data_IF_423795711453
#
_entry.id   IF_423795711453
#
_cell.length_a   1.000
_cell.length_b   1.000
_cell.length_c   1.000
_cell.angle_alpha   90.00
_cell.angle_beta   90.00
_cell.angle_gamma   90.00
#
_symmetry.space_group_name_H-M   'P 1'
#
loop_
_entity.id
_entity.type
_entity.pdbx_description
1 polymer ?
#
# COMPACT_ATOMS: atom_id res chain seq x y z
N UNK A 1 -15.79 10.65 -27.03
CA UNK A 1 -15.81 10.85 -25.91
C UNK A 1 -16.76 10.77 -25.09
N UNK A 2 -17.12 9.57 -24.19
CA UNK A 2 -18.17 9.44 -23.27
C UNK A 2 -17.73 10.13 -22.20
N UNK A 3 -18.64 10.73 -20.94
CA UNK A 3 -18.74 11.11 -20.11
C UNK A 3 -17.91 10.11 -18.64
N UNK A 4 -18.54 8.66 -19.23
CA UNK A 4 -18.35 8.10 -18.44
C UNK A 4 -16.96 7.32 -18.38
N UNK A 5 -16.31 7.73 -19.65
CA UNK A 5 -14.47 7.22 -19.62
C UNK A 5 -14.09 7.85 -19.20
N UNK A 6 -13.94 9.77 -19.25
CA UNK A 6 -13.54 10.72 -18.31
C UNK A 6 -13.68 10.42 -16.65
N UNK A 7 -14.72 9.74 -16.26
CA UNK A 7 -14.95 9.51 -14.74
C UNK A 7 -14.32 8.74 -14.34
N UNK A 8 -14.19 7.25 -15.00
CA UNK A 8 -13.54 6.60 -14.69
C UNK A 8 -11.71 7.06 -13.88
N UNK A 9 -11.25 7.43 -15.40
CA UNK A 9 -9.92 7.88 -15.46
C UNK A 9 -9.97 8.84 -13.97
N UNK A 10 -10.91 10.02 -13.91
CA UNK A 10 -10.83 10.87 -12.52
C UNK A 10 -10.62 9.65 -11.47
N UNK A 11 -11.44 8.57 -11.45
CA UNK A 11 -11.75 7.85 -10.29
C UNK A 11 -10.75 6.63 -10.07
N UNK A 12 -9.95 6.56 -11.18
CA UNK A 12 -8.64 5.73 -11.07
C UNK A 12 -7.14 6.27 -11.09
N UNK A 13 -7.22 7.39 -10.79
CA UNK A 13 -6.38 8.71 -10.34
C UNK A 13 -4.84 8.24 -9.63
N UNK A 14 -3.94 8.20 -9.43
CA UNK A 14 -3.41 7.67 -8.33
C UNK A 14 -3.40 8.20 -6.61
N UNK A 15 -4.19 9.03 -6.77
CA UNK A 15 -4.69 9.49 -5.06
C UNK A 15 -4.93 8.69 -4.17
N UNK A 16 -6.35 8.08 -5.43
CA UNK A 16 -7.57 7.28 -4.81
C UNK A 16 -6.88 5.88 -4.38
N UNK A 17 -6.06 5.34 -5.54
CA UNK A 17 -5.06 4.04 -4.85
C UNK A 17 -4.23 4.27 -3.41
N UNK A 18 -3.47 5.28 -3.53
CA UNK A 18 -2.67 5.42 -2.61
C UNK A 18 -3.37 5.86 -0.95
N UNK A 19 -4.87 6.72 -0.89
CA UNK A 19 -5.39 6.76 0.08
C UNK A 19 -5.47 5.57 0.63
N UNK A 20 -6.03 4.93 -0.01
CA UNK A 20 -6.30 3.66 0.52
C UNK A 20 -5.31 2.43 0.99
N UNK A 21 -4.67 2.54 -0.25
CA UNK A 21 -2.63 1.99 0.74
C UNK A 21 -2.30 2.48 1.51
N UNK A 22 -2.80 3.64 1.92
CA UNK A 22 -2.25 4.48 3.57
C UNK A 22 -3.16 3.72 4.41
N UNK A 23 -4.75 4.11 4.42
CA UNK A 23 -5.43 3.27 5.57
C UNK A 23 -5.21 2.05 5.73
N UNK A 24 -4.88 1.05 4.72
CA UNK A 24 -4.90 0.07 5.19
C UNK A 24 -3.04 -0.20 6.24
N UNK A 25 -2.36 0.46 5.57
CA UNK A 25 -0.90 0.87 5.90
C UNK A 25 -1.33 0.90 7.71
N UNK A 26 -2.23 1.98 8.13
CA UNK A 26 -2.05 2.20 9.06
C UNK A 26 -3.03 1.78 10.15
N UNK A 27 -3.52 0.81 9.43
CA UNK A 27 -5.01 0.06 10.31
C UNK A 27 -3.89 -1.54 10.34
N UNK A 28 -2.72 -1.88 9.74
CA UNK A 28 -1.79 -2.58 10.07
C UNK A 28 -0.82 -2.55 11.09
N UNK A 29 -0.54 -1.50 11.08
CA UNK A 29 0.45 -0.65 12.31
C UNK A 29 -0.03 -0.68 13.45
N UNK A 30 -1.70 -0.12 13.99
CA UNK A 30 -2.22 -0.38 14.47
C UNK A 30 -2.60 -1.37 15.43
N UNK A 31 -2.60 -2.53 14.83
CA UNK A 31 -3.41 -3.74 14.67
C UNK A 31 -2.28 -4.69 15.73
N UNK A 32 -1.31 -4.42 14.40
CA UNK A 32 0.13 -4.85 15.12
C UNK A 32 0.65 -4.32 16.40
N UNK A 33 0.95 -3.04 17.01
CA UNK A 33 0.97 -2.19 17.95
C UNK A 33 0.45 -2.30 19.13
N UNK A 34 -0.78 -2.76 19.20
CA UNK A 34 -1.72 -3.28 20.49
C UNK A 34 -1.18 -4.32 20.78
N UNK A 35 -1.02 -5.61 19.47
CA UNK A 35 -0.51 -7.03 19.53
C UNK A 35 0.60 -7.68 19.37
N UNK A 36 1.47 -7.07 19.26
CA UNK A 36 2.61 -7.65 19.27
C UNK A 36 3.40 -8.37 20.39
N UNK A 37 3.12 -8.28 21.92
CA UNK A 37 2.86 -9.12 22.81
C UNK A 37 2.09 -9.89 23.45
N UNK A 38 0.91 -9.97 22.43
CA UNK A 38 -0.18 -10.98 22.72
C UNK A 38 0.44 -12.58 22.05
N UNK A 39 -0.30 -13.73 22.45
CA UNK A 39 0.22 -14.86 22.10
C UNK A 39 -0.87 -15.69 22.35
N UNK A 40 -0.98 -16.46 21.16
CA UNK A 40 -1.73 -17.75 21.57
C UNK A 40 -1.13 -19.11 22.07
N UNK A 41 -1.18 -19.53 22.75
CA UNK A 41 -0.75 -20.83 23.36
C UNK A 41 -1.32 -21.88 22.98
N UNK A 42 -0.54 -23.44 22.51
CA UNK A 42 -1.28 -24.24 22.27
C UNK A 42 -0.24 -25.49 23.53
N UNK A 43 -1.29 -26.56 24.41
CA UNK A 43 -0.77 -27.80 24.55
C UNK A 43 -1.72 -28.52 24.39
N UNK A 44 -0.63 -29.69 24.23
CA UNK A 44 -1.12 -30.63 23.15
C UNK A 44 -0.85 -32.05 24.24
N UNK A 45 -1.51 -32.81 24.60
CA UNK A 45 -1.27 -34.16 25.57
C UNK A 45 -1.50 -35.20 24.54
N UNK A 46 -0.76 -36.10 23.71
CA UNK A 46 -0.95 -37.02 22.94
C UNK A 46 -1.24 -38.39 23.69
N UNK A 47 -1.61 -39.35 22.68
CA UNK A 47 -2.06 -41.03 23.32
C UNK A 47 -1.05 -41.62 24.10
N UNK A 48 0.28 -41.36 23.22
CA UNK A 48 1.06 -41.87 23.86
C UNK A 48 2.29 -41.58 25.17
N UNK A 49 1.16 -40.46 25.80
CA UNK A 49 1.58 -39.80 26.78
C UNK A 49 2.72 -38.48 26.45
N UNK A 50 3.04 -38.43 25.26
CA UNK A 50 3.73 -37.35 24.89
C UNK A 50 3.25 -36.12 25.14
N UNK A 51 4.03 -34.96 25.86
CA UNK A 51 3.94 -33.23 25.50
C UNK A 51 4.17 -32.28 24.37
N UNK A 52 3.41 -32.21 23.50
CA UNK A 52 3.59 -31.01 22.82
C UNK A 52 3.20 -29.25 22.93
N UNK A 53 4.04 -28.30 23.40
CA UNK A 53 3.60 -26.95 23.92
C UNK A 53 3.97 -26.33 22.33
N UNK A 54 3.59 -25.25 21.63
CA UNK A 54 3.83 -24.13 21.03
C UNK A 54 3.14 -22.64 21.16
N UNK A 55 3.46 -21.48 21.02
CA UNK A 55 2.95 -20.09 20.48
C UNK A 55 2.85 -19.77 19.30
N UNK A 56 2.48 -18.92 18.91
CA UNK A 56 2.20 -18.06 17.97
C UNK A 56 1.87 -16.53 17.95
N UNK A 57 2.05 -15.53 17.60
CA UNK A 57 1.73 -13.87 17.78
C UNK A 57 0.12 -14.29 17.76
N UNK A 58 -0.76 -13.30 18.53
CA UNK A 58 -2.09 -13.42 18.60
C UNK A 58 -2.67 -12.51 17.05
N UNK A 59 -2.03 -11.74 16.44
CA UNK A 59 -2.37 -11.51 15.43
C UNK A 59 -1.05 -11.23 14.13
N UNK A 60 -1.08 -12.36 13.10
CA UNK A 60 -0.01 -11.88 12.12
C UNK A 60 -0.92 -11.99 10.63
N UNK A 61 -1.74 -12.77 10.55
CA UNK A 61 -2.62 -13.05 9.34
C UNK A 61 -3.65 -11.61 8.66
N UNK A 62 -4.10 -10.98 9.81
CA UNK A 62 -4.46 -9.56 9.07
C UNK A 62 -3.88 -8.73 8.67
N UNK A 63 -2.41 -8.53 9.84
CA UNK A 63 -1.74 -7.92 9.33
C UNK A 63 -0.73 -7.71 8.16
N UNK A 64 -0.57 -8.75 7.84
CA UNK A 64 0.54 -9.62 6.46
C UNK A 64 -0.59 -9.15 5.62
N UNK A 65 -1.96 -9.63 5.96
CA UNK A 65 -2.63 -9.27 4.68
C UNK A 65 -3.30 -8.00 4.20
N UNK A 66 -3.58 -7.23 5.27
CA UNK A 66 -3.45 -5.40 4.86
C UNK A 66 -2.25 -4.50 4.24
N UNK A 67 -0.54 -4.96 4.71
CA UNK A 67 0.27 -4.41 4.18
C UNK A 67 0.30 -5.35 2.65
N UNK A 68 -0.21 -6.58 2.42
CA UNK A 68 0.22 -7.19 0.66
C UNK A 68 -1.00 -6.13 -0.01
N UNK A 69 -2.27 -6.11 0.51
CA UNK A 69 -3.29 -4.96 -0.22
C UNK A 69 -2.90 -3.33 -0.48
N UNK A 70 -2.58 -3.31 0.99
CA UNK A 70 -1.47 -1.70 0.78
C UNK A 70 -0.77 -1.79 -0.17
N UNK A 71 0.56 -2.82 -0.44
CA UNK A 71 1.53 -2.19 -1.11
C UNK A 71 0.82 -2.55 -2.75
N UNK A 72 0.04 -3.41 -2.66
CA UNK A 72 -0.97 -3.91 -4.39
C UNK A 72 -1.43 -2.53 -4.77
N UNK A 73 -1.82 -1.76 -3.49
CA UNK A 73 -2.51 -0.36 -4.42
C UNK A 73 -1.29 0.44 -4.51
N UNK A 74 -0.40 0.82 -3.63
CA UNK A 74 0.51 1.63 -3.77
C UNK A 74 1.20 1.30 -4.75
N UNK A 75 1.48 0.43 -5.33
CA UNK A 75 2.65 0.11 -6.28
C UNK A 75 1.98 0.48 -7.57
N UNK A 76 0.40 -0.18 -7.84
CA UNK A 76 -0.37 0.51 -8.81
C UNK A 76 -0.65 1.97 -8.93
N UNK A 77 -0.95 2.64 -7.84
CA UNK A 77 -0.92 3.99 -7.73
C UNK A 77 0.86 4.55 -8.66
N UNK A 78 1.76 4.11 -8.26
CA UNK A 78 2.96 4.37 -8.84
C UNK A 78 3.10 3.83 -10.56
N UNK A 79 2.57 3.13 -11.25
CA UNK A 79 2.68 2.63 -11.94
C UNK A 79 2.04 3.90 -12.99
N UNK A 80 0.57 3.88 -12.48
CA UNK A 80 -0.20 4.73 -12.85
C UNK A 80 0.36 6.25 -13.14
N UNK A 81 0.97 6.81 -12.18
CA UNK A 81 1.92 7.67 -12.27
C UNK A 81 3.13 7.78 -13.06
N UNK A 82 3.74 6.88 -13.38
CA UNK A 82 4.50 6.61 -14.60
C UNK A 82 4.32 6.43 -15.73
N UNK A 83 2.90 5.68 -16.20
CA UNK A 83 2.03 6.15 -17.20
C UNK A 83 0.94 5.62 -17.37
N UNK A 84 0.30 6.98 -17.53
CA UNK A 84 -1.04 7.03 -17.36
C UNK A 84 -1.89 6.54 -18.04
N UNK A 85 -1.61 6.23 -19.61
CA UNK A 85 -1.75 5.42 -20.67
C UNK A 85 -2.27 4.63 -20.29
N UNK A 86 -1.85 3.59 -19.20
CA UNK A 86 -2.19 2.72 -18.84
C UNK A 86 -3.99 2.36 -18.05
N UNK A 87 -4.71 3.84 -17.68
CA UNK A 87 -5.99 3.79 -18.47
C UNK A 87 -6.63 4.20 -19.39
N UNK A 88 -6.05 4.38 -20.71
CA UNK A 88 -6.70 4.69 -22.28
C UNK A 88 -7.69 3.84 -22.53
N UNK A 89 -9.03 4.25 -22.81
CA UNK A 89 -10.83 4.10 -22.88
C UNK A 89 -10.91 4.02 -21.68
N UNK A 90 -10.66 3.92 -20.33
CA UNK A 90 -11.68 4.20 -19.42
C UNK A 90 -11.74 2.76 -18.78
N UNK A 91 -10.59 2.25 -18.47
CA UNK A 91 -10.50 0.97 -17.92
C UNK A 91 -8.70 0.81 -17.87
N UNK A 92 -9.13 -0.38 -16.65
CA UNK A 92 -7.86 -0.90 -16.27
C UNK A 92 -6.62 -1.77 -17.58
N UNK A 93 -5.51 -1.38 -17.73
CA UNK A 93 -4.62 -2.19 -17.98
C UNK A 93 -4.31 -3.41 -17.87
N UNK A 94 -4.08 -4.55 -18.67
CA UNK A 94 -3.66 -5.49 -18.25
C UNK A 94 -1.95 -5.54 -17.23
N UNK A 95 -1.35 -4.64 -17.51
CA UNK A 95 -0.63 -4.37 -16.91
C UNK A 95 -0.78 -4.04 -14.95
N UNK A 96 -1.88 -3.45 -14.43
CA UNK A 96 -2.64 -3.48 -13.52
C UNK A 96 -3.27 -4.15 -12.52
N UNK A 97 -3.30 -5.96 -13.69
CA UNK A 97 -4.04 -6.64 -13.24
C UNK A 97 -2.96 -8.02 -12.68
N UNK A 98 -3.66 -8.48 -11.32
CA UNK A 98 -3.02 -9.62 -10.83
C UNK A 98 -2.45 -8.90 -9.15
N UNK A 99 -1.65 -10.37 -8.49
CA UNK A 99 -1.54 -9.46 -6.98
C UNK A 99 -0.15 -10.66 -6.80
N UNK A 100 0.64 -10.63 -7.65
CA UNK A 100 1.96 -11.19 -7.72
C UNK A 100 2.67 -9.48 -7.13
N UNK A 101 2.55 -9.36 -6.16
CA UNK A 101 3.49 -7.87 -5.84
C UNK A 101 5.04 -7.63 -6.74
N UNK A 102 6.13 -8.63 -6.44
CA UNK A 102 7.15 -8.94 -7.00
C UNK A 102 7.23 -9.01 -8.61
N UNK A 103 6.17 -9.21 -9.08
CA UNK A 103 5.88 -8.91 -10.36
C UNK A 103 5.44 -7.65 -11.14
N UNK A 104 4.56 -6.92 -10.32
CA UNK A 104 3.72 -5.88 -10.31
C UNK A 104 4.69 -4.20 -10.21
N UNK A 105 5.76 -4.99 -8.70
CA UNK A 105 7.24 -3.95 -8.62
C UNK A 105 8.10 -3.61 -9.86
N UNK A 106 8.44 -4.92 -10.22
CA UNK A 106 9.53 -4.95 -11.80
C UNK A 106 8.66 -4.25 -12.25
N UNK A 107 7.67 -4.08 -12.82
CA UNK A 107 7.31 -2.83 -14.17
C UNK A 107 7.46 -1.74 -13.78
N UNK A 108 8.03 -1.18 -12.67
CA UNK A 108 8.35 0.36 -12.12
C UNK A 108 9.72 0.19 -12.82
N UNK A 109 9.98 1.69 -13.61
CA UNK A 109 11.03 2.46 -14.36
C UNK A 109 11.49 3.01 -13.08
N UNK A 110 10.92 3.61 -12.35
CA UNK A 110 11.56 4.93 -11.47
C UNK A 110 12.12 4.86 -10.24
N UNK A 111 12.00 3.02 -9.97
CA UNK A 111 12.61 2.60 -8.30
C UNK A 111 13.04 0.67 -9.03
N UNK A 112 14.02 0.73 -7.94
CA UNK A 112 14.49 -0.63 -8.19
C UNK A 112 14.56 -1.29 -6.85
N UNK A 113 13.96 -2.54 -6.46
CA UNK A 113 13.87 -3.02 -5.42
C UNK A 113 15.11 -3.90 -5.02
N UNK A 114 15.80 -3.81 -3.55
CA UNK A 114 17.05 -4.57 -3.73
C UNK A 114 16.38 -5.83 -3.22
N UNK A 115 17.13 -6.93 -2.81
CA UNK A 115 16.98 -8.26 -2.42
C UNK A 115 15.90 -8.66 -1.53
N UNK A 116 16.32 -7.64 0.07
CA UNK A 116 15.09 -7.74 0.85
C UNK A 116 14.20 -7.28 0.20
N UNK A 117 14.00 -6.18 0.09
CA UNK A 117 12.28 -5.79 -0.82
C UNK A 117 12.07 -6.46 -0.96
N UNK A 118 12.57 -7.31 -2.26
CA UNK A 118 11.98 -8.07 -3.09
C UNK A 118 11.34 -9.49 -2.30
N UNK A 119 12.34 -9.66 -1.28
CA UNK A 119 11.64 -11.17 -0.59
C UNK A 119 10.71 -10.71 0.52
N UNK A 120 10.57 -9.25 1.01
CA UNK A 120 9.39 -8.65 1.41
C UNK A 120 7.96 -8.83 0.56
N UNK A 121 8.05 -8.65 -0.51
CA UNK A 121 7.13 -8.66 -1.19
C UNK A 121 6.71 -9.79 -1.92
N UNK A 122 7.22 -10.78 -2.06
CA UNK A 122 7.33 -12.01 -2.14
C UNK A 122 6.46 -12.91 -0.74
N UNK A 123 7.04 -12.64 -0.03
CA UNK A 123 6.28 -13.16 1.36
C UNK A 123 4.66 -12.82 1.53
N UNK A 124 4.65 -11.31 1.00
CA UNK A 124 3.09 -10.85 1.36
C UNK A 124 2.49 -11.17 0.26
N UNK A 125 2.92 -11.51 -0.87
CA UNK A 125 1.77 -11.92 -2.70
C UNK A 125 1.77 -13.44 -2.12
N UNK A 126 2.40 -14.27 -0.89
CA UNK A 126 1.91 -15.46 -0.58
C UNK A 126 0.92 -15.18 0.42
N UNK A 127 0.85 -14.25 1.34
CA UNK A 127 -0.37 -14.30 2.17
C UNK A 127 -1.50 -13.31 1.17
N UNK A 128 -1.55 -13.04 0.38
CA UNK A 128 -2.76 -12.17 -0.36
C UNK A 128 -3.92 -12.82 -0.72
N UNK A 129 -3.66 -13.79 -1.76
CA UNK A 129 -4.45 -14.81 -2.04
C UNK A 129 -4.90 -15.75 -0.74
N UNK A 130 -4.28 -16.26 -0.15
CA UNK A 130 -4.32 -17.59 0.84
C UNK A 130 -4.37 -17.33 2.07
N UNK A 131 -3.08 -17.17 2.94
CA UNK A 131 -3.04 -17.39 4.06
C UNK A 131 -3.48 -15.84 4.89
N UNK A 132 -3.57 -15.18 4.33
CA UNK A 132 -4.24 -13.87 4.88
C UNK A 132 -5.86 -14.22 5.28
N UNK A 133 -6.87 -14.60 4.36
CA UNK A 133 -8.08 -14.77 4.14
C UNK A 133 -9.16 -16.31 4.67
N UNK A 134 -7.49 -17.57 4.74
CA UNK A 134 -8.37 -19.05 5.22
C UNK A 134 -7.48 -19.33 5.77
N UNK A 135 -7.33 -19.96 6.67
CA UNK A 135 -6.69 -20.36 7.96
C UNK A 135 -6.56 -22.25 7.83
N UNK A 136 -6.75 -22.87 6.11
CA UNK A 136 -6.06 -24.06 6.19
C UNK A 136 -6.48 -24.27 4.53
N UNK A 137 -5.87 -25.22 3.91
CA UNK A 137 -6.01 -25.74 2.43
C UNK A 137 -7.17 -26.24 2.09
N UNK A 138 -7.59 -25.79 0.78
CA UNK A 138 -8.37 -26.46 0.30
C UNK A 138 -8.13 -28.42 -0.01
N UNK A 139 -6.58 -28.78 -0.25
CA UNK A 139 -6.44 -30.13 -0.06
C UNK A 139 -5.09 -30.12 0.62
N UNK A 140 -4.24 -31.18 1.35
CA UNK A 140 -3.76 -31.67 2.58
C UNK A 140 -2.03 -31.06 1.95
N UNK A 141 -2.15 -31.29 0.37
CA UNK A 141 -0.73 -30.81 -0.19
C UNK A 141 -0.55 -29.51 -0.42
N UNK A 142 -1.66 -28.48 -0.51
CA UNK A 142 -0.90 -27.01 -0.14
C UNK A 142 -0.57 -26.59 0.93
N UNK A 143 -0.64 -27.82 2.03
CA UNK A 143 -0.38 -27.08 3.47
C UNK A 143 0.86 -26.19 3.46
N UNK A 144 1.38 -25.29 3.84
CA UNK A 144 2.19 -24.46 3.97
C UNK A 144 2.19 -23.69 5.16
N UNK A 145 3.45 -23.87 5.95
CA UNK A 145 3.79 -23.54 7.83
C UNK A 145 3.28 -22.08 7.26
N UNK A 146 2.24 -21.42 8.51
CA UNK A 146 2.25 -20.36 8.89
C UNK A 146 3.16 -19.40 8.50
N UNK A 147 2.96 -18.16 8.00
CA UNK A 147 3.97 -16.46 8.59
C UNK A 147 3.00 -16.25 9.22
N UNK A 148 4.34 -15.64 10.24
CA UNK A 148 4.27 -14.44 11.62
C UNK A 148 4.36 -13.72 11.03
N UNK A 149 4.57 -12.07 11.56
CA UNK A 149 4.68 -10.95 11.46
C UNK A 149 5.67 -10.69 12.67
N UNK A 150 6.34 -10.42 12.49
CA UNK A 150 7.82 -10.10 13.58
C UNK A 150 8.36 -8.62 13.41
N UNK A 151 8.71 -8.35 14.24
CA UNK A 151 9.51 -6.93 14.43
C UNK A 151 10.17 -6.16 13.13
N UNK A 152 10.66 -7.21 12.88
CA UNK A 152 11.83 -7.10 11.31
C UNK A 152 11.05 -7.23 10.06
N UNK A 153 10.08 -7.28 10.30
CA UNK A 153 9.07 -7.94 9.21
C UNK A 153 7.73 -6.40 8.95
N UNK A 154 7.55 -6.16 9.88
CA UNK A 154 6.97 -4.94 10.18
C UNK A 154 7.59 -3.56 10.31
N UNK A 155 8.92 -3.33 11.08
CA UNK A 155 10.01 -2.15 10.09
C UNK A 155 10.24 -2.23 9.04
N UNK A 156 10.11 -3.43 8.06
CA UNK A 156 10.66 -3.49 6.64
C UNK A 156 9.53 -3.05 5.96
N UNK A 157 7.92 -3.53 6.34
CA UNK A 157 6.81 -3.03 5.28
C UNK A 157 6.63 -1.49 5.61
N UNK A 158 6.97 -0.87 7.15
CA UNK A 158 7.57 0.75 7.39
C UNK A 158 8.07 1.40 6.67
N UNK A 159 9.25 0.95 6.34
CA UNK A 159 10.49 1.56 5.58
C UNK A 159 10.09 1.34 4.20
N UNK A 160 9.52 0.34 3.46
CA UNK A 160 9.65 -0.09 2.14
C UNK A 160 8.45 1.07 1.60
N UNK A 161 6.91 1.08 2.32
CA UNK A 161 6.44 1.65 2.33
C UNK A 161 6.58 3.46 2.16
N UNK A 162 7.01 4.24 3.11
CA UNK A 162 7.63 5.12 3.02
C UNK A 162 8.79 5.44 2.11
N UNK A 163 9.48 4.61 1.34
CA UNK A 163 9.99 5.00 0.16
C UNK A 163 9.13 5.16 -1.08
N UNK A 164 8.24 4.12 -1.20
CA UNK A 164 7.27 4.03 -1.82
C UNK A 164 6.59 5.09 -2.26
N UNK A 165 6.26 5.71 -1.12
CA UNK A 165 5.17 6.65 -0.84
C UNK A 165 5.87 8.11 -1.08
N UNK A 166 7.23 8.30 -0.83
CA UNK A 166 7.87 9.57 -1.35
C UNK A 166 8.22 9.68 -3.04
N UNK A 167 7.98 8.40 -3.29
CA UNK A 167 8.07 8.18 -5.25
C UNK A 167 7.00 8.52 -5.61
N UNK A 168 5.94 8.58 -4.84
CA UNK A 168 5.07 8.54 -5.89
C UNK A 168 4.47 9.98 -5.56
N UNK A 169 5.07 10.65 -4.46
CA UNK A 169 4.97 12.26 -3.98
C UNK A 169 5.73 12.75 -4.84
N UNK A 170 6.80 12.37 -5.28
CA UNK A 170 8.18 13.03 -5.80
C UNK A 170 6.82 12.99 -7.84
N UNK A 171 6.55 12.16 -8.07
CA UNK A 171 5.65 11.52 -9.84
C UNK A 171 4.41 12.59 -9.85
N UNK A 172 3.56 12.83 -8.86
CA UNK A 172 2.17 13.45 -8.61
C UNK A 172 2.32 14.90 -8.03
N UNK A 173 3.77 15.59 -7.64
CA UNK A 173 3.99 16.86 -7.10
C UNK A 173 3.09 18.10 -7.84
N UNK A 174 3.68 17.50 -9.29
CA UNK A 174 2.89 18.60 -10.11
C UNK A 174 1.51 18.59 -11.00
N UNK A 175 0.92 17.20 -10.49
CA UNK A 175 -0.02 16.73 -11.13
C UNK A 175 0.27 16.49 -12.39
N UNK A 176 -0.49 15.26 -13.21
CA UNK A 176 -0.47 14.10 -14.40
C UNK A 176 -0.59 14.59 -15.02
N UNK A 177 -0.99 14.89 -16.84
CA UNK A 177 -1.98 14.52 -17.69
C UNK A 177 -1.77 13.36 -17.89
N UNK A 178 -3.42 12.95 -17.76
CA UNK A 178 -4.28 11.39 -18.26
C UNK A 178 -4.79 11.57 -19.66
N UNK A 179 -4.97 10.30 -19.76
CA UNK A 179 -5.63 10.81 -21.32
C UNK A 179 -7.28 10.72 -21.15
N UNK A 180 -8.17 10.95 -22.31
CA UNK A 180 -9.00 11.57 -22.40
C UNK A 180 -9.26 12.47 -21.58
N UNK A 181 -7.80 13.63 -21.65
CA UNK A 181 -7.70 14.93 -21.46
C UNK A 181 -8.03 15.50 -19.67
N UNK A 182 -8.05 14.48 -19.01
CA UNK A 182 -8.13 14.09 -17.28
C UNK A 182 -7.02 14.56 -17.12
N UNK A 183 -6.53 15.53 -15.92
CA UNK A 183 -5.44 16.18 -15.28
C UNK A 183 -5.87 15.63 -14.10
N UNK A 184 -4.60 14.60 -13.82
CA UNK A 184 -4.89 13.85 -11.97
C UNK A 184 -3.84 15.59 -11.36
N UNK A 185 -5.14 15.52 -10.12
CA UNK A 185 -4.79 16.94 -9.21
C UNK A 185 -3.30 16.73 -8.73
N UNK A 186 -2.56 18.02 -8.26
CA UNK A 186 -1.52 17.94 -7.29
C UNK A 186 -1.41 17.07 -6.69
N UNK A 187 -0.53 16.04 -5.77
CA UNK A 187 -0.71 15.16 -4.58
C UNK A 187 0.11 16.14 -4.10
N UNK A 188 -0.10 16.68 -2.57
CA UNK A 188 0.30 17.13 -1.49
C UNK A 188 0.36 16.11 -0.53
N UNK A 189 2.03 15.79 -0.21
CA UNK A 189 1.92 14.87 1.71
C UNK A 189 2.59 15.37 2.39
N UNK A 190 2.02 16.69 3.07
CA UNK A 190 3.21 17.63 4.04
C UNK A 190 3.78 17.13 4.98
N UNK A 191 3.22 15.49 5.36
CA UNK A 191 3.98 14.69 6.58
C UNK A 191 5.55 14.41 5.88
N UNK A 192 5.92 14.48 4.49
CA UNK A 192 6.95 14.27 4.03
C UNK A 192 7.67 15.77 3.22
N UNK A 193 6.91 16.78 3.42
CA UNK A 193 7.49 17.94 2.43
C UNK A 193 9.27 18.62 3.40
N UNK A 194 9.45 18.06 4.83
CA UNK A 194 10.75 18.46 5.64
C UNK A 194 11.48 17.40 4.67
N UNK A 195 11.87 16.16 4.17
CA UNK A 195 12.48 15.33 3.77
C UNK A 195 12.52 15.15 1.62
N UNK A 196 11.06 15.53 1.59
CA UNK A 196 11.58 15.82 0.24
C UNK A 196 12.45 16.80 -0.72
N UNK A 197 13.45 15.79 -1.19
CA UNK A 197 14.37 17.40 -1.83
C UNK A 197 14.52 17.74 -3.07
N UNK A 198 13.04 17.29 -3.60
CA UNK A 198 12.63 18.41 -4.62
C UNK A 198 11.29 19.68 -4.22
N UNK A 199 11.37 20.14 -3.09
CA UNK A 199 10.78 21.05 -2.75
C UNK A 199 11.39 21.66 -2.76
N UNK A 200 11.29 23.09 -3.26
CA UNK A 200 12.19 24.12 -3.16
C UNK A 200 11.75 25.56 -2.04
N UNK A 201 12.03 26.31 -1.90
CA UNK A 201 11.46 27.87 -1.48
C UNK A 201 10.35 28.34 -2.01
N UNK A 202 10.10 28.14 -3.67
CA UNK A 202 8.98 28.33 -4.58
C UNK A 202 7.40 27.71 -3.95
N UNK A 203 7.70 26.56 -4.02
CA UNK A 203 7.09 25.10 -3.53
C UNK A 203 6.19 25.20 -2.15
N UNK A 204 7.18 25.73 -1.57
CA UNK A 204 6.80 26.06 0.15
C UNK A 204 6.06 27.32 0.26
N UNK A 205 6.34 28.47 -0.28
CA UNK A 205 5.10 29.97 -0.72
C UNK A 205 3.72 29.35 -1.23
N UNK A 206 4.27 28.32 -2.43
CA UNK A 206 2.91 27.77 -2.57
C UNK A 206 1.80 27.10 -1.57
N UNK A 207 2.33 26.33 -1.56
CA UNK A 207 1.79 25.50 -0.15
C UNK A 207 1.18 26.30 1.00
N UNK A 208 2.23 27.45 1.37
CA UNK A 208 1.39 28.38 2.03
C UNK A 208 0.35 29.52 1.86
N UNK A 209 0.19 29.11 0.44
CA UNK A 209 -0.92 30.25 0.05
C UNK A 209 -1.96 29.19 -0.28
N UNK A 210 -2.32 28.06 -0.25
CA UNK A 210 -2.97 27.25 -0.64
C UNK A 210 -3.41 26.96 1.03
N UNK A 211 -2.42 26.66 1.81
CA UNK A 211 -3.05 26.53 3.72
C UNK A 211 -3.49 27.70 4.00
N UNK A 212 -3.70 29.28 3.43
CA UNK A 212 -4.52 30.03 4.13
C UNK A 212 -5.97 29.99 3.11
N UNK A 213 -5.83 29.27 2.57
CA UNK A 213 -7.18 29.35 1.36
C UNK A 213 -8.04 28.33 2.02
N UNK A 214 -7.74 27.15 2.07
CA UNK A 214 -8.28 25.99 3.07
C UNK A 214 -8.72 26.92 4.43
N UNK A 215 -8.11 27.78 4.82
CA UNK A 215 -8.30 28.06 6.33
C UNK A 215 -9.52 29.04 6.22
N UNK A 216 -9.48 29.96 5.09
CA UNK A 216 -10.50 30.96 4.63
C UNK A 216 -11.82 30.46 3.86
N UNK A 217 -11.48 29.12 3.98
CA UNK A 217 -13.09 28.20 3.07
C UNK A 217 -13.81 28.07 4.05
N UNK A 218 -13.08 27.26 5.27
CA UNK A 218 -13.75 26.84 6.84
C UNK A 218 -14.50 27.89 7.81
N UNK A 219 -14.15 29.19 7.60
CA UNK A 219 -14.60 30.47 7.86
C UNK A 219 -16.44 30.52 6.91
N UNK A 220 -16.19 30.38 5.95
CA UNK A 220 -17.28 30.97 5.14
C UNK A 220 -19.03 29.74 5.05
N UNK A 221 -18.37 28.35 5.83
CA UNK A 221 -19.48 27.91 5.63
C UNK A 221 -19.79 27.50 6.52
N UNK A 222 -19.87 28.11 7.97
CA UNK A 222 -20.04 28.09 9.38
C UNK A 222 -21.05 29.13 9.65
N UNK A 223 -22.33 29.99 8.59
CA UNK A 223 -23.30 30.59 8.65
C UNK A 223 -25.15 30.18 8.21
#
# INVERSE_FOLDING_TARGET
>A
MTTSEKQFIEQAAPEYWYSYAHELADTADTIYDMSKDQWIGYAINHADGSKQSYSRPLVSRPVLLMYGLSFENLIKALLISEDPTLLNGGKLSKHLLGHDLVKLANRLKTLRLNTEEQGLLALLSDVVPYQGRYPVPRTAQDLKPEKYVSQEIHKACKALFGRLEMQLYRLNYEGIDAPEGVRFPNLRLTHLDSEADFINEEHKSDLMGLLREFQKGDVKESR
#
